data_IF_145085683871
#
_entry.id   IF_145085683871
#
_cell.length_a   1.000
_cell.length_b   1.000
_cell.length_c   1.000
_cell.angle_alpha   90.00
_cell.angle_beta   90.00
_cell.angle_gamma   90.00
#
_symmetry.space_group_name_H-M   'P 1'
#
loop_
_entity.id
_entity.type
_entity.pdbx_description
1 polymer ?
#
# COMPACT_ATOMS: atom_id res chain seq x y z
N UNK A 1 -23.47 -29.26 19.51
CA UNK A 1 -21.47 -28.96 19.80
C UNK A 1 -20.66 -30.83 20.01
N UNK A 2 -19.90 -31.85 19.75
CA UNK A 2 -19.43 -32.68 19.65
C UNK A 2 -18.50 -32.55 20.51
N UNK A 3 -18.02 -32.42 21.91
CA UNK A 3 -16.92 -32.47 22.59
C UNK A 3 -16.46 -34.04 22.97
N UNK A 4 -15.85 -34.54 22.37
CA UNK A 4 -15.58 -35.88 23.14
C UNK A 4 -14.75 -37.19 21.94
N UNK A 5 -14.44 -36.42 21.17
CA UNK A 5 -13.46 -36.99 20.21
C UNK A 5 -11.58 -37.13 20.28
N UNK A 6 -11.12 -37.95 21.16
CA UNK A 6 -9.85 -37.79 21.08
C UNK A 6 -9.07 -37.30 19.69
N UNK A 7 -8.27 -36.12 19.78
CA UNK A 7 -7.74 -35.37 18.66
C UNK A 7 -6.61 -36.49 18.24
N UNK A 8 -6.52 -37.45 17.03
CA UNK A 8 -5.43 -38.08 16.88
C UNK A 8 -4.05 -37.52 16.48
N UNK A 9 -3.21 -38.20 16.67
CA UNK A 9 -1.82 -37.82 16.64
C UNK A 9 -1.31 -37.94 15.14
N UNK A 10 -0.90 -37.08 14.12
CA UNK A 10 -0.92 -37.12 12.59
C UNK A 10 -0.21 -39.40 12.13
N UNK A 11 0.45 -39.63 12.75
CA UNK A 11 0.80 -41.12 13.08
C UNK A 11 -0.33 -41.84 12.98
N UNK A 12 -1.39 -41.36 13.53
CA UNK A 12 -2.49 -42.72 14.18
C UNK A 12 -3.77 -42.67 12.91
N UNK A 13 -3.49 -41.45 12.07
CA UNK A 13 -4.17 -41.60 10.70
C UNK A 13 -4.64 -42.51 10.26
N UNK A 14 -3.66 -43.59 9.93
CA UNK A 14 -3.04 -44.62 8.82
C UNK A 14 -3.61 -45.85 9.78
N UNK A 15 -4.70 -46.46 9.33
CA UNK A 15 -4.69 -47.99 9.58
C UNK A 15 -3.72 -49.04 8.98
N UNK A 16 -3.71 -50.26 9.65
CA UNK A 16 -2.61 -51.21 9.35
C UNK A 16 -3.44 -51.75 7.84
N UNK A 17 -2.88 -52.24 6.86
CA UNK A 17 -3.54 -52.52 5.50
C UNK A 17 -3.72 -53.88 6.04
N UNK A 18 -4.96 -54.01 5.74
CA UNK A 18 -5.18 -55.37 5.82
C UNK A 18 -5.38 -55.99 4.43
N UNK A 19 -5.07 -55.76 3.41
CA UNK A 19 -4.57 -55.92 2.64
C UNK A 19 -2.95 -56.12 2.55
N UNK A 20 -1.86 -57.41 2.47
CA UNK A 20 -0.99 -57.51 1.98
C UNK A 20 -0.54 -56.99 0.40
N UNK A 21 -0.51 -56.29 -0.24
CA UNK A 21 -0.44 -55.73 -1.58
C UNK A 21 1.29 -55.76 -1.92
N UNK A 22 1.81 -56.32 -3.02
CA UNK A 22 3.01 -56.54 -4.03
C UNK A 22 2.98 -54.78 -3.64
N UNK A 23 4.58 -54.18 -3.13
CA UNK A 23 4.83 -53.03 -3.34
C UNK A 23 4.94 -52.19 -4.33
N UNK A 24 4.86 -53.17 -5.69
CA UNK A 24 5.69 -52.75 -6.75
C UNK A 24 4.01 -52.42 -7.67
N UNK A 25 3.19 -53.57 -7.10
CA UNK A 25 1.90 -52.84 -7.63
C UNK A 25 0.97 -51.70 -6.98
N UNK A 26 1.40 -51.49 -5.39
CA UNK A 26 1.00 -49.76 -4.50
C UNK A 26 1.05 -48.79 -5.18
N UNK A 27 2.56 -48.92 -5.68
CA UNK A 27 3.77 -47.30 -6.26
C UNK A 27 2.53 -47.57 -7.85
N UNK A 28 2.46 -48.56 -8.50
CA UNK A 28 2.17 -48.19 -10.04
C UNK A 28 0.90 -47.38 -9.69
N UNK A 29 -0.11 -48.17 -8.84
CA UNK A 29 -1.31 -47.67 -8.96
C UNK A 29 -1.48 -46.05 -7.75
N UNK A 30 -0.46 -46.12 -6.46
CA UNK A 30 -0.92 -44.73 -6.50
C UNK A 30 -0.26 -43.20 -7.47
N UNK A 31 0.86 -43.64 -8.02
CA UNK A 31 1.27 -42.49 -9.48
C UNK A 31 -0.12 -42.56 -10.21
N UNK A 32 -0.54 -43.31 -10.41
CA UNK A 32 -2.11 -43.54 -11.44
C UNK A 32 -3.08 -42.20 -10.57
N UNK A 33 -3.29 -42.74 -9.26
CA UNK A 33 -4.35 -41.67 -8.93
C UNK A 33 -3.23 -40.25 -8.74
N UNK A 34 -2.38 -40.31 -8.34
CA UNK A 34 -1.78 -38.73 -7.95
C UNK A 34 -1.96 -37.87 -9.40
N UNK A 35 -1.69 -38.84 -10.73
CA UNK A 35 -1.68 -38.32 -12.13
C UNK A 35 -3.14 -37.76 -12.57
N UNK A 36 -4.05 -38.39 -11.49
CA UNK A 36 -5.44 -38.29 -11.95
C UNK A 36 -5.72 -37.33 -11.21
N UNK A 37 -5.22 -36.81 -10.36
CA UNK A 37 -5.80 -35.58 -9.58
C UNK A 37 -5.36 -34.49 -10.18
N UNK A 38 -6.32 -33.87 -10.82
CA UNK A 38 -5.92 -32.70 -10.88
C UNK A 38 -5.97 -31.34 -10.16
N UNK A 39 -5.66 -30.29 -10.25
CA UNK A 39 -5.53 -29.11 -9.32
C UNK A 39 -6.64 -28.18 -9.52
N UNK A 40 -7.36 -28.35 -8.23
CA UNK A 40 -8.86 -27.36 -7.86
C UNK A 40 -8.46 -25.74 -8.73
N UNK A 41 -9.40 -25.56 -9.70
CA UNK A 41 -9.35 -23.96 -10.01
C UNK A 41 -9.22 -23.41 -8.72
N UNK A 42 -7.98 -22.46 -8.18
CA UNK A 42 -8.16 -21.56 -7.69
C UNK A 42 -9.41 -20.83 -7.58
N UNK A 43 -10.50 -20.72 -6.12
CA UNK A 43 -11.54 -19.68 -6.75
C UNK A 43 -10.99 -18.34 -6.64
N UNK A 44 -10.25 -17.97 -6.31
CA UNK A 44 -9.66 -16.44 -6.09
C UNK A 44 -8.46 -15.72 -7.07
N UNK A 45 -8.48 -15.63 -8.10
CA UNK A 45 -7.77 -14.91 -9.04
C UNK A 45 -8.13 -13.29 -8.49
N UNK A 46 -7.58 -12.63 -7.60
CA UNK A 46 -7.73 -11.43 -6.70
C UNK A 46 -7.37 -10.75 -7.65
N UNK A 47 -8.48 -10.13 -8.53
CA UNK A 47 -8.18 -8.95 -9.61
C UNK A 47 -7.98 -8.08 -8.32
N UNK A 48 -6.68 -7.64 -7.89
CA UNK A 48 -5.51 -6.45 -6.47
C UNK A 48 -6.32 -5.71 -7.41
N UNK A 49 -6.93 -4.07 -7.89
CA UNK A 49 -7.15 -2.75 -8.29
C UNK A 49 -5.70 -2.64 -7.19
N UNK A 50 -4.38 -2.01 -8.02
CA UNK A 50 -3.27 -1.00 -7.53
C UNK A 50 -3.87 0.05 -6.39
N UNK A 51 -4.04 -0.01 -5.58
CA UNK A 51 -4.35 1.74 -5.06
C UNK A 51 -3.11 2.47 -5.54
N UNK A 52 -3.42 3.65 -6.14
CA UNK A 52 -2.52 4.81 -6.41
C UNK A 52 -3.30 6.27 -5.71
N UNK A 53 -2.71 7.08 -5.33
CA UNK A 53 -2.68 8.39 -4.59
C UNK A 53 -3.54 8.92 -5.64
N UNK A 54 -4.98 9.71 -5.64
CA UNK A 54 -5.28 10.21 -6.62
C UNK A 54 -4.28 11.78 -6.79
N UNK A 55 -3.74 12.41 -5.77
CA UNK A 55 -3.52 13.61 -5.89
C UNK A 55 -1.55 13.59 -6.53
N UNK A 56 -1.23 12.20 -6.70
CA UNK A 56 0.07 12.27 -7.58
C UNK A 56 -0.28 12.52 -8.97
N UNK A 57 -1.24 12.78 -9.26
CA UNK A 57 -1.60 12.86 -10.64
C UNK A 57 -1.29 14.74 -10.80
N UNK A 58 -1.91 15.97 -9.57
CA UNK A 58 -1.63 16.98 -9.38
C UNK A 58 -0.52 17.51 -8.52
N UNK A 59 -0.18 16.95 -7.75
CA UNK A 59 1.20 16.91 -6.53
C UNK A 59 2.53 17.71 -7.63
N UNK A 60 2.80 19.10 -7.10
CA UNK A 60 4.07 19.84 -7.64
C UNK A 60 5.07 18.66 -6.90
N UNK A 61 5.15 18.39 -5.56
CA UNK A 61 6.57 17.57 -4.97
C UNK A 61 6.55 16.37 -4.37
N UNK A 62 6.79 15.05 -4.34
CA UNK A 62 6.73 13.66 -3.68
C UNK A 62 7.75 13.60 -3.09
N UNK A 63 7.50 12.81 -2.00
CA UNK A 63 8.05 12.00 -1.44
C UNK A 63 8.78 10.71 -2.04
N UNK A 64 10.24 10.15 -2.18
CA UNK A 64 10.66 8.91 -2.54
C UNK A 64 11.17 7.96 -1.55
N UNK A 65 10.75 6.85 -1.85
CA UNK A 65 10.98 6.05 -1.21
C UNK A 65 12.44 5.33 -1.26
N UNK A 66 13.11 4.76 -0.15
CA UNK A 66 14.56 4.69 -0.24
C UNK A 66 14.66 2.90 0.09
N UNK A 67 14.64 2.03 -1.23
CA UNK A 67 14.17 0.68 -1.31
C UNK A 67 15.52 -0.25 -0.52
N UNK A 68 16.58 0.63 -0.35
CA UNK A 68 18.00 -0.20 -0.37
C UNK A 68 17.91 -0.34 1.22
N UNK A 69 19.02 -0.79 1.32
CA UNK A 69 19.16 -1.32 3.21
C UNK A 69 19.84 0.35 3.54
N UNK A 70 18.91 0.73 4.88
CA UNK A 70 19.00 1.62 5.06
C UNK A 70 19.83 1.38 6.98
N UNK A 71 20.60 2.69 7.45
CA UNK A 71 21.28 2.57 8.74
C UNK A 71 20.02 2.64 9.12
N UNK A 72 20.14 2.34 10.81
CA UNK A 72 19.32 2.64 11.98
C UNK A 72 18.84 4.06 12.09
N UNK A 73 17.77 4.38 12.29
CA UNK A 73 17.03 6.16 12.42
C UNK A 73 16.89 6.91 11.47
N UNK A 74 17.10 6.13 10.00
CA UNK A 74 17.06 6.83 8.94
C UNK A 74 15.51 6.77 8.55
N UNK A 75 14.86 8.12 8.17
CA UNK A 75 13.59 7.69 7.44
C UNK A 75 13.38 7.07 6.14
N UNK A 76 12.41 6.06 6.17
CA UNK A 76 11.99 5.77 4.60
C UNK A 76 11.99 6.11 3.18
N UNK A 77 11.63 7.31 3.61
CA UNK A 77 11.56 8.53 2.38
C UNK A 77 12.26 9.50 2.58
N UNK A 78 12.82 9.69 1.56
CA UNK A 78 13.85 11.08 0.99
C UNK A 78 12.64 12.07 0.90
N UNK A 79 13.28 13.50 1.33
CA UNK A 79 12.10 14.66 1.43
C UNK A 79 11.30 14.95 0.31
N UNK A 80 10.97 16.03 -0.24
CA UNK A 80 9.88 16.73 -0.80
C UNK A 80 10.94 16.84 -1.75
N UNK A 81 10.92 16.54 -3.13
CA UNK A 81 11.53 16.22 -4.18
C UNK A 81 10.60 16.57 -5.72
N UNK A 82 11.29 17.79 -6.52
CA UNK A 82 10.17 18.28 -7.55
C UNK A 82 9.90 17.41 -8.48
N UNK A 83 8.84 17.08 -8.81
CA UNK A 83 8.38 16.55 -9.94
C UNK A 83 8.40 16.89 -11.33
N UNK A 84 9.11 16.65 -12.03
CA UNK A 84 9.51 17.34 -13.65
C UNK A 84 8.51 17.03 -14.59
N UNK A 85 8.50 15.39 -14.15
CA UNK A 85 7.28 14.63 -15.93
C UNK A 85 6.83 13.69 -15.16
N UNK A 86 5.64 13.40 -15.73
CA UNK A 86 4.29 12.46 -15.03
C UNK A 86 4.34 11.43 -16.18
N UNK A 87 4.04 10.16 -15.83
CA UNK A 87 3.91 9.24 -17.00
C UNK A 87 2.58 8.10 -15.94
N UNK A 88 2.31 7.47 -16.83
CA UNK A 88 1.19 6.83 -15.95
C UNK A 88 1.75 5.37 -15.02
N UNK A 89 2.72 5.16 -15.40
CA UNK A 89 3.62 4.09 -14.48
C UNK A 89 4.73 4.59 -13.56
N UNK A 90 5.54 5.32 -14.44
CA UNK A 90 6.77 6.02 -13.70
C UNK A 90 6.88 7.89 -13.73
N UNK A 91 7.25 8.53 -12.78
CA UNK A 91 7.79 9.69 -12.60
C UNK A 91 9.43 10.37 -13.25
N UNK A 92 9.47 11.49 -14.02
CA UNK A 92 10.68 12.05 -13.57
C UNK A 92 10.93 13.13 -12.61
N UNK A 93 11.61 12.63 -11.39
CA UNK A 93 11.66 13.48 -10.20
C UNK A 93 13.08 13.98 -10.23
N UNK A 94 13.23 15.15 -9.90
CA UNK A 94 14.39 15.90 -9.40
C UNK A 94 15.03 15.66 -8.05
N UNK A 95 15.93 14.31 -7.52
CA UNK A 95 16.83 14.42 -6.51
C UNK A 95 17.87 14.37 -6.40
N UNK A 96 18.93 15.44 -5.79
CA UNK A 96 20.12 15.65 -5.59
C UNK A 96 20.90 15.82 -6.69
N UNK A 97 19.96 16.88 -7.38
CA UNK A 97 20.31 17.46 -8.60
C UNK A 97 20.63 16.82 -9.69
N UNK A 98 19.80 15.17 -10.23
CA UNK A 98 19.99 14.52 -11.18
C UNK A 98 18.65 14.27 -11.08
N UNK A 99 18.06 14.11 -12.94
CA UNK A 99 16.59 13.47 -12.90
C UNK A 99 16.82 12.15 -12.73
N UNK A 100 16.18 11.44 -12.17
CA UNK A 100 15.93 10.18 -11.72
C UNK A 100 14.30 9.44 -11.93
N UNK A 101 14.10 8.56 -12.71
CA UNK A 101 12.62 7.81 -13.23
C UNK A 101 12.59 6.75 -12.17
N UNK A 102 11.58 7.40 -11.53
CA UNK A 102 10.68 6.35 -10.21
C UNK A 102 9.18 6.01 -10.95
N UNK A 103 9.35 4.80 -10.10
CA UNK A 103 7.53 3.92 -10.68
C UNK A 103 6.75 4.66 -9.31
N UNK A 104 6.10 4.81 -10.09
CA UNK A 104 4.54 4.94 -8.80
C UNK A 104 4.41 4.57 -7.41
N UNK A 105 4.82 3.31 -7.51
CA UNK A 105 4.89 2.70 -6.26
C UNK A 105 5.61 3.06 -5.12
N UNK A 106 6.80 3.81 -5.52
CA UNK A 106 7.93 4.25 -4.68
C UNK A 106 7.23 5.64 -4.43
N UNK A 107 6.34 6.41 -5.06
CA UNK A 107 5.91 7.79 -4.67
C UNK A 107 4.83 8.12 -3.68
N UNK A 108 5.20 9.07 -2.78
CA UNK A 108 3.50 9.45 -2.07
C UNK A 108 3.77 11.37 -1.97
N UNK A 109 2.72 11.60 -2.14
CA UNK A 109 2.47 13.35 -2.67
C UNK A 109 2.81 14.19 -0.97
N UNK A 110 3.81 14.86 -1.55
CA UNK A 110 4.31 15.83 -0.68
C UNK A 110 3.24 17.12 -0.21
N UNK A 111 2.40 17.17 0.93
CA UNK A 111 2.20 18.85 0.86
C UNK A 111 2.76 19.83 1.90
N UNK A 112 3.41 20.56 0.75
CA UNK A 112 3.98 21.94 1.21
C UNK A 112 2.65 22.56 1.81
N UNK A 113 2.88 23.31 3.00
CA UNK A 113 1.77 24.94 3.44
C UNK A 113 3.37 25.82 2.89
N UNK A 114 1.84 26.90 2.00
CA UNK A 114 2.76 27.84 1.51
C UNK A 114 2.81 28.93 2.46
N UNK A 115 3.97 28.79 2.94
CA UNK A 115 4.79 29.80 3.76
C UNK A 115 5.44 30.53 2.66
N UNK A 116 5.01 31.75 2.50
CA UNK A 116 5.41 32.70 1.94
C UNK A 116 6.24 32.76 0.39
N UNK A 117 6.02 32.80 -0.58
CA UNK A 117 6.51 32.88 -1.81
C UNK A 117 8.22 32.45 -2.48
N UNK A 118 8.78 31.58 -2.50
CA UNK A 118 9.32 31.55 -3.45
C UNK A 118 9.18 31.15 -4.45
N UNK A 119 9.49 32.38 -5.69
CA UNK A 119 9.27 31.78 -7.14
C UNK A 119 9.62 31.01 -7.58
N UNK A 120 8.68 29.61 -8.00
CA UNK A 120 9.49 28.37 -8.93
C UNK A 120 7.55 28.80 -9.45
N UNK A 121 7.54 29.01 -10.88
CA UNK A 121 6.41 28.97 -11.56
C UNK A 121 5.84 27.43 -11.98
N UNK A 122 5.31 26.89 -11.47
CA UNK A 122 4.23 25.76 -11.55
C UNK A 122 4.11 25.78 -12.81
N UNK A 123 4.60 24.44 -13.55
CA UNK A 123 4.38 24.63 -15.12
C UNK A 123 2.71 24.16 -15.36
N UNK A 124 1.97 24.64 -15.99
CA UNK A 124 0.33 24.50 -16.44
C UNK A 124 0.50 23.62 -17.33
N UNK A 125 -0.06 22.11 -17.39
CA UNK A 125 -0.81 21.33 -18.38
C UNK A 125 -2.34 21.41 -18.31
N UNK A 126 -2.66 22.51 -18.97
CA UNK A 126 -4.49 22.53 -19.68
C UNK A 126 -5.09 21.45 -19.84
N UNK A 127 -6.41 20.83 -19.69
CA UNK A 127 -7.82 21.06 -20.08
C UNK A 127 -8.58 21.43 -19.46
N UNK A 128 -9.44 22.30 -19.90
CA UNK A 128 -10.68 22.84 -19.42
C UNK A 128 -11.67 21.61 -18.86
N UNK A 129 -12.64 21.91 -17.76
CA UNK A 129 -13.86 22.28 -17.88
C UNK A 129 -14.76 22.84 -16.66
N UNK A 130 -15.39 23.89 -16.95
CA UNK A 130 -15.96 25.00 -15.78
C UNK A 130 -16.73 24.15 -14.95
N UNK A 131 -16.98 24.86 -13.46
CA UNK A 131 -18.10 25.46 -13.12
C UNK A 131 -18.13 26.03 -11.50
N UNK A 132 -18.43 27.35 -11.56
CA UNK A 132 -18.47 28.10 -10.69
C UNK A 132 -19.71 27.81 -9.38
N UNK A 133 -19.07 27.75 -8.05
CA UNK A 133 -20.09 28.75 -7.36
C UNK A 133 -18.79 29.23 -6.25
N UNK A 134 -19.65 30.21 -5.22
CA UNK A 134 -19.07 31.10 -5.25
C UNK A 134 -20.19 31.44 -2.94
N UNK A 135 -18.89 31.90 -2.43
CA UNK A 135 -19.73 31.75 -0.97
C UNK A 135 -19.86 30.74 0.20
N UNK A 136 -19.33 30.57 1.22
CA UNK A 136 -18.96 31.66 2.72
C UNK A 136 -18.45 31.55 3.82
N UNK A 137 -17.90 32.10 4.41
CA UNK A 137 -16.78 32.17 5.42
C UNK A 137 -17.38 31.81 6.63
N UNK A 138 -17.52 30.80 7.36
CA UNK A 138 -17.07 30.82 9.07
C UNK A 138 -15.49 30.66 9.72
N UNK A 139 -14.55 31.72 10.12
CA UNK A 139 -13.27 31.46 10.81
C UNK A 139 -13.84 31.31 12.42
N UNK A 140 -13.67 29.79 12.85
CA UNK A 140 -13.94 29.64 14.25
C UNK A 140 -12.00 29.27 14.82
N UNK A 141 -11.49 30.41 15.50
CA UNK A 141 -9.90 30.31 15.94
C UNK A 141 -9.96 29.17 16.77
N UNK A 142 -9.65 27.66 16.54
CA UNK A 142 -9.82 27.36 17.95
C UNK A 142 -7.95 27.35 18.59
N UNK A 143 -8.04 27.66 19.94
CA UNK A 143 -7.57 28.20 21.05
C UNK A 143 -6.42 26.85 21.62
N UNK A 144 -5.04 26.80 21.18
CA UNK A 144 -3.88 25.94 20.75
C UNK A 144 -3.71 25.37 22.68
N UNK A 145 -4.82 24.76 23.14
CA UNK A 145 -4.36 24.54 25.05
C UNK A 145 -3.40 23.27 25.04
N UNK A 146 -2.22 23.61 25.62
CA UNK A 146 -1.19 23.35 25.44
C UNK A 146 -1.26 22.04 27.09
N UNK A 147 -0.71 20.79 26.89
CA UNK A 147 -0.47 20.23 28.60
C UNK A 147 0.28 20.68 29.24
N UNK A 148 0.69 20.09 30.37
CA UNK A 148 1.36 20.59 31.56
C UNK A 148 2.66 20.57 31.46
N UNK A 149 2.81 19.75 30.21
CA UNK A 149 4.61 19.56 30.01
C UNK A 149 4.70 20.19 28.62
N UNK A 150 4.02 21.07 27.89
CA UNK A 150 4.43 21.53 26.99
C UNK A 150 3.74 20.85 25.98
N UNK A 151 3.36 19.62 25.85
CA UNK A 151 3.16 19.12 24.40
C UNK A 151 1.43 19.42 23.64
N UNK A 152 1.66 19.83 22.45
CA UNK A 152 0.44 20.42 21.71
C UNK A 152 -0.48 19.43 21.70
N UNK A 153 -1.53 19.64 21.96
CA UNK A 153 -2.64 19.04 21.82
C UNK A 153 -3.52 19.43 20.69
N UNK A 154 -3.71 18.16 19.76
CA UNK A 154 -4.46 18.38 18.54
C UNK A 154 -6.07 18.05 18.98
N UNK A 155 -7.24 19.35 19.48
CA UNK A 155 -8.40 18.26 19.57
C UNK A 155 -8.90 17.72 18.26
N UNK A 156 -9.56 16.24 18.30
CA UNK A 156 -10.15 15.56 17.47
C UNK A 156 -11.48 16.27 17.23
N UNK A 157 -11.64 16.76 15.69
CA UNK A 157 -13.32 17.52 15.55
C UNK A 157 -14.45 16.00 15.72
N UNK A 158 -15.18 16.24 16.97
CA UNK A 158 -16.25 15.54 16.91
C UNK A 158 -17.30 15.81 15.80
N UNK A 159 -17.75 15.40 15.18
CA UNK A 159 -18.44 15.29 14.48
C UNK A 159 -20.18 15.72 14.74
N UNK A 160 -21.04 17.05 14.58
CA UNK A 160 -22.19 16.90 15.14
C UNK A 160 -23.19 16.18 14.13
N UNK A 161 -24.22 15.60 14.89
CA UNK A 161 -25.39 15.10 14.10
C UNK A 161 -26.22 15.66 12.95
#
# INVERSE_FOLDING_TARGET
MVYSTNIKLPGEFFDTPTIKMDPGTFVSKLQKFMEELKPMPSTTVKHQTLFVHKDLRSCSHVFVRIDRVKKALKPPYEGPCVVVERFEKYFTVFVKNKNVIISIDRLKPAYLLVTDKVNNKPIPCEKSDENSYVEDSHLSYDKQTTSRCGSHIKRLVRFQD
#
